data_IF_247254632469
#
_entry.id   IF_247254632469
#
_cell.length_a   1.000
_cell.length_b   1.000
_cell.length_c   1.000
_cell.angle_alpha   90.00
_cell.angle_beta   90.00
_cell.angle_gamma   90.00
#
_symmetry.space_group_name_H-M   'P 1'
#
loop_
_entity.id
_entity.type
_entity.pdbx_description
1 polymer ?
#
# COMPACT_ATOMS: atom_id res chain seq x y z
N UNK A 1 -2.84 -10.82 26.46
CA UNK A 1 -1.67 -9.66 26.18
C UNK A 1 -1.76 -9.24 24.81
N UNK A 2 -3.41 -8.40 24.45
CA UNK A 2 -2.97 -7.98 22.98
C UNK A 2 -2.05 -6.97 22.98
N UNK A 3 -1.05 -6.75 22.13
CA UNK A 3 -0.17 -5.96 21.32
C UNK A 3 -0.34 -4.20 21.26
N UNK A 4 0.16 -3.54 22.64
CA UNK A 4 0.28 -1.97 22.46
C UNK A 4 1.18 -1.54 21.28
N UNK A 5 1.35 -2.40 20.26
CA UNK A 5 2.14 -1.66 18.80
C UNK A 5 1.51 -0.72 18.29
N UNK A 6 1.24 0.52 19.49
CA UNK A 6 1.09 1.78 18.65
C UNK A 6 -0.33 2.52 18.22
N UNK A 7 -1.34 2.62 18.57
CA UNK A 7 -2.98 2.61 18.05
C UNK A 7 -2.82 4.03 17.36
N UNK A 8 -2.55 4.00 16.20
CA UNK A 8 -2.82 5.59 15.44
C UNK A 8 -3.98 5.18 14.66
N UNK A 9 -4.24 6.76 14.76
CA UNK A 9 -5.84 6.93 13.69
C UNK A 9 -5.68 8.41 12.79
N UNK A 10 -5.91 8.13 11.45
CA UNK A 10 -5.88 8.81 9.93
C UNK A 10 -6.21 10.25 10.32
N UNK A 11 -7.53 9.78 10.46
CA UNK A 11 -8.11 11.45 11.14
C UNK A 11 -7.29 12.01 12.59
N UNK A 12 -7.13 11.82 13.53
CA UNK A 12 -6.44 12.40 14.58
C UNK A 12 -4.86 13.34 13.89
N UNK A 13 -4.45 12.41 13.06
CA UNK A 13 -3.10 13.22 11.81
C UNK A 13 -3.75 14.12 10.97
N UNK A 14 -4.80 13.44 10.48
CA UNK A 14 -5.46 14.94 9.72
C UNK A 14 -5.99 16.22 10.29
N UNK A 15 -6.30 16.21 11.92
CA UNK A 15 -6.41 17.18 12.89
C UNK A 15 -5.49 18.02 13.27
N UNK A 16 -4.44 17.08 13.27
CA UNK A 16 -3.11 18.03 13.53
C UNK A 16 -2.69 18.53 12.55
N UNK A 17 -2.40 18.12 10.89
CA UNK A 17 -1.90 18.65 9.94
C UNK A 17 -2.58 19.28 9.10
N UNK A 18 -4.36 19.70 9.58
CA UNK A 18 -5.17 20.29 8.87
C UNK A 18 -4.87 21.87 8.39
N UNK A 19 -3.91 22.59 9.13
CA UNK A 19 -3.58 23.89 8.69
C UNK A 19 -1.93 23.81 7.72
N UNK A 20 -1.67 22.94 7.89
CA UNK A 20 -0.77 22.87 6.87
C UNK A 20 -0.76 23.13 5.70
N UNK A 21 0.06 24.04 4.82
CA UNK A 21 -0.17 24.35 3.34
C UNK A 21 0.58 23.14 2.58
N UNK A 22 -0.86 22.15 1.74
CA UNK A 22 -0.70 20.71 1.09
C UNK A 22 0.77 20.77 0.31
N UNK A 23 2.33 22.02 0.73
CA UNK A 23 2.85 21.68 -0.41
C UNK A 23 4.02 21.61 0.96
N UNK A 24 4.24 22.48 1.92
CA UNK A 24 5.01 22.73 2.87
C UNK A 24 5.06 21.55 4.07
N UNK A 25 4.14 21.06 4.75
CA UNK A 25 4.35 20.00 5.55
C UNK A 25 4.39 18.59 4.21
N UNK A 26 4.85 17.66 4.56
CA UNK A 26 5.03 16.16 3.72
C UNK A 26 4.36 15.31 4.95
N UNK A 27 2.89 15.96 4.62
CA UNK A 27 1.53 15.89 4.85
C UNK A 27 0.65 15.16 3.62
N UNK A 28 0.12 14.11 3.01
CA UNK A 28 -0.41 13.54 1.97
C UNK A 28 -1.54 12.78 2.26
N UNK A 29 -2.59 13.17 1.96
CA UNK A 29 -3.70 12.06 1.76
C UNK A 29 -4.22 11.84 0.48
N UNK A 30 -3.95 10.37 0.69
CA UNK A 30 -4.77 9.45 -0.95
C UNK A 30 -6.02 9.88 -1.01
N UNK A 31 -6.50 9.72 -2.28
CA UNK A 31 -7.97 10.09 -2.61
C UNK A 31 -8.90 8.86 -1.98
N UNK A 32 -10.09 9.29 -1.39
CA UNK A 32 -10.35 7.85 -0.49
C UNK A 32 -11.44 6.78 -2.17
N UNK A 33 -10.63 6.18 -2.91
CA UNK A 33 -10.71 5.54 -3.50
C UNK A 33 -10.04 4.04 -3.64
N UNK A 34 -9.16 3.95 -2.51
CA UNK A 34 -9.04 2.63 -2.22
C UNK A 34 -9.82 1.47 -0.91
N UNK A 35 -9.66 0.27 -1.35
CA UNK A 35 -10.44 -0.30 -0.53
C UNK A 35 -9.92 -1.40 0.00
N UNK A 36 -10.18 -2.16 1.70
CA UNK A 36 -9.45 -2.85 2.06
C UNK A 36 -10.11 -3.92 1.66
N UNK A 37 -8.59 -4.94 1.60
CA UNK A 37 -8.80 -6.72 1.15
C UNK A 37 -7.87 -7.38 1.81
N UNK A 38 -7.52 -6.81 2.22
CA UNK A 38 -6.26 -7.72 3.24
C UNK A 38 -6.89 -8.12 4.53
N UNK A 39 -5.81 -9.10 5.04
CA UNK A 39 -6.57 -9.12 6.60
C UNK A 39 -6.15 -8.49 8.10
N UNK A 40 -5.26 -7.48 7.50
CA UNK A 40 -5.29 -5.91 8.66
C UNK A 40 -6.03 -4.88 7.82
N UNK A 41 -6.97 -4.09 8.37
CA UNK A 41 -7.70 -2.97 8.18
C UNK A 41 -7.27 -1.96 8.87
N UNK A 42 -5.83 -1.93 9.76
CA UNK A 42 -4.81 -1.23 9.97
C UNK A 42 -3.74 -1.43 10.07
N UNK A 43 -2.97 -0.71 9.30
CA UNK A 43 -1.11 -1.00 8.93
C UNK A 43 -0.80 0.61 8.59
N UNK A 44 0.84 0.28 9.01
CA UNK A 44 1.83 1.29 8.51
C UNK A 44 3.06 1.03 8.21
N UNK A 45 3.98 1.95 7.59
CA UNK A 45 5.48 1.62 8.07
C UNK A 45 6.02 2.47 6.64
N UNK A 46 7.68 2.67 6.59
CA UNK A 46 8.60 2.85 5.71
C UNK A 46 7.89 2.17 4.55
N UNK A 47 7.68 3.12 3.42
CA UNK A 47 7.35 2.68 1.73
C UNK A 47 8.55 2.41 0.99
N UNK A 48 7.89 1.21 0.49
CA UNK A 48 8.88 0.63 -0.79
C UNK A 48 7.67 1.29 -1.93
N UNK A 49 8.06 1.11 -2.98
CA UNK A 49 7.62 1.24 -4.24
C UNK A 49 7.99 0.49 -5.65
N UNK A 50 7.16 0.28 -6.45
CA UNK A 50 7.32 -0.39 -7.60
C UNK A 50 5.86 0.45 -8.56
N UNK A 51 6.58 0.00 -9.37
CA UNK A 51 5.83 1.25 -11.13
C UNK A 51 5.88 -0.47 -11.57
N UNK A 52 4.69 -0.52 -12.18
CA UNK A 52 4.36 -1.46 -13.43
C UNK A 52 3.24 -1.16 -14.42
N UNK A 53 2.86 -1.84 -15.33
CA UNK A 53 1.46 -2.03 -15.70
C UNK A 53 1.05 -3.19 -16.08
N UNK A 54 0.24 -3.69 -15.92
CA UNK A 54 -0.57 -5.16 -15.75
C UNK A 54 0.56 -6.01 -16.27
N UNK A 55 1.69 -6.01 -15.24
CA UNK A 55 2.39 -6.92 -15.41
C UNK A 55 3.36 -7.08 -13.67
N UNK A 56 2.63 -8.36 -13.12
CA UNK A 56 3.01 -8.13 -11.85
C UNK A 56 4.16 -8.89 -11.30
N UNK A 57 5.28 -8.96 -12.01
CA UNK A 57 6.60 -9.62 -12.08
C UNK A 57 6.96 -8.78 -10.97
N UNK A 58 7.29 -7.52 -11.15
CA UNK A 58 8.22 -6.89 -9.61
C UNK A 58 7.51 -6.26 -8.67
N UNK A 59 6.37 -6.69 -8.40
CA UNK A 59 5.68 -6.33 -7.75
C UNK A 59 5.49 -7.84 -6.67
N UNK A 60 5.60 -9.25 -7.55
CA UNK A 60 5.68 -10.14 -7.11
C UNK A 60 7.38 -10.50 -6.51
N UNK A 61 7.97 -9.94 -7.05
CA UNK A 61 9.46 -9.93 -6.49
C UNK A 61 9.90 -9.58 -5.41
N UNK A 62 9.37 -7.99 -5.27
CA UNK A 62 9.15 -6.86 -4.28
C UNK A 62 8.74 -8.24 -2.58
N UNK A 63 7.49 -8.63 -2.99
CA UNK A 63 6.94 -9.48 -1.90
C UNK A 63 7.24 -10.53 -1.43
N UNK A 64 7.75 -11.25 -2.57
CA UNK A 64 9.06 -12.62 -2.25
C UNK A 64 9.76 -11.84 -1.04
N UNK A 65 10.47 -10.88 -1.36
CA UNK A 65 11.83 -10.27 -0.70
C UNK A 65 11.36 -9.81 0.76
N UNK A 66 12.06 -10.16 2.04
CA UNK A 66 12.14 -9.29 3.13
C UNK A 66 11.09 -7.72 3.32
N UNK A 67 10.25 -7.69 3.81
CA UNK A 67 9.32 -6.68 4.13
C UNK A 67 10.16 -5.62 5.25
N UNK A 68 10.44 -5.73 6.13
CA UNK A 68 10.77 -5.40 7.47
C UNK A 68 9.25 -4.56 8.52
N UNK A 69 8.76 -5.02 7.96
CA UNK A 69 7.73 -4.12 8.08
C UNK A 69 7.68 -2.95 7.33
N UNK A 70 7.77 -2.92 6.34
CA UNK A 70 7.37 -1.95 5.31
C UNK A 70 5.78 -1.99 4.85
N UNK A 71 5.58 -0.92 3.63
CA UNK A 71 4.50 -0.97 3.06
C UNK A 71 4.92 -0.91 1.72
N UNK A 72 4.31 -1.86 0.71
CA UNK A 72 4.73 -1.73 -0.71
C UNK A 72 3.86 -0.86 -1.52
N UNK A 73 4.10 0.15 -2.09
CA UNK A 73 3.21 1.02 -2.69
C UNK A 73 3.38 0.52 -4.37
N UNK A 74 2.50 0.28 -5.10
CA UNK A 74 2.72 -0.21 -6.35
C UNK A 74 1.49 1.04 -7.09
N UNK A 75 2.34 1.47 -7.94
CA UNK A 75 1.87 2.18 -9.52
C UNK A 75 1.36 1.41 -10.11
N UNK A 76 0.06 1.06 -10.50
CA UNK A 76 0.12 0.23 -11.59
C UNK A 76 -0.59 0.89 -12.88
N UNK A 77 -0.89 1.98 -12.40
CA UNK A 77 -1.45 2.83 -13.59
C UNK A 77 -2.75 3.17 -13.41
N UNK A 78 -3.38 2.54 -12.51
CA UNK A 78 -4.64 2.83 -11.94
C UNK A 78 -5.68 1.30 -13.22
N UNK A 79 -5.03 1.01 -13.81
CA UNK A 79 -5.59 -0.02 -14.40
C UNK A 79 -6.52 -1.14 -13.61
N UNK A 80 -7.64 -1.22 -14.38
CA UNK A 80 -8.89 -1.91 -13.49
C UNK A 80 -9.01 -2.99 -14.70
N UNK A 81 -7.77 -3.76 -15.26
CA UNK A 81 -8.23 -4.37 -16.23
C UNK A 81 -7.49 -5.84 -16.05
N UNK A 82 -6.70 -6.12 -15.19
CA UNK A 82 -5.77 -7.15 -14.57
C UNK A 82 -5.46 -7.19 -12.88
N UNK A 83 -5.95 -7.78 -13.13
CA UNK A 83 -5.02 -8.37 -10.99
C UNK A 83 -3.59 -8.27 -10.90
N UNK A 84 -3.58 -7.22 -10.07
CA UNK A 84 -1.54 -7.15 -9.95
C UNK A 84 -1.24 -8.11 -8.37
N UNK A 85 -2.42 -7.93 -7.92
CA UNK A 85 -1.64 -9.19 -5.89
C UNK A 85 -3.43 -9.94 -6.10
N UNK A 86 -3.02 -11.25 -5.99
CA UNK A 86 -3.41 -12.49 -5.46
C UNK A 86 -3.28 -13.43 -4.34
N UNK A 87 -4.04 -14.37 -4.22
CA UNK A 87 -3.66 -15.15 -3.05
C UNK A 87 -2.70 -15.52 -2.84
N UNK A 88 -1.77 -15.93 -3.12
CA UNK A 88 -0.40 -16.55 -3.34
C UNK A 88 0.65 -15.44 -2.77
N UNK A 89 0.42 -14.12 -3.87
CA UNK A 89 1.21 -13.25 -3.12
C UNK A 89 0.89 -12.48 -2.28
N UNK A 90 0.03 -12.49 -1.92
CA UNK A 90 -0.60 -11.78 -0.40
C UNK A 90 -0.05 -12.78 0.70
N UNK A 91 -0.33 -14.18 0.56
CA UNK A 91 0.52 -14.57 1.63
C UNK A 91 1.84 -14.80 1.51
N UNK A 92 2.83 -14.37 0.34
CA UNK A 92 4.04 -14.28 0.36
C UNK A 92 4.34 -12.99 1.18
N UNK A 93 3.70 -11.92 0.96
CA UNK A 93 4.10 -10.71 1.61
C UNK A 93 3.82 -10.68 2.89
N UNK A 94 2.96 -11.34 3.81
CA UNK A 94 2.98 -11.68 5.10
C UNK A 94 3.74 -12.37 5.63
N UNK A 95 3.91 -13.82 5.03
CA UNK A 95 5.63 -14.75 4.89
C UNK A 95 6.52 -14.20 5.43
N UNK A 96 6.76 -12.69 4.36
CA UNK A 96 8.15 -12.15 4.68
C UNK A 96 8.07 -10.42 5.91
N UNK A 97 6.51 -10.98 6.12
CA UNK A 97 6.54 -9.42 7.02
C UNK A 97 6.77 -8.32 6.71
N UNK A 98 6.03 -8.42 5.68
CA UNK A 98 5.56 -6.61 5.49
C UNK A 98 4.12 -6.36 5.90
N UNK A 99 4.63 -4.80 6.29
CA UNK A 99 3.35 -4.31 6.67
C UNK A 99 1.87 -4.28 6.29
N UNK A 100 2.10 -4.03 4.64
CA UNK A 100 0.98 -3.70 3.65
C UNK A 100 1.33 -3.57 2.62
N UNK A 101 0.35 -3.75 2.06
CA UNK A 101 0.32 -2.97 0.39
C UNK A 101 -0.73 -2.65 -0.52
N UNK A 102 -0.46 -1.43 -0.92
CA UNK A 102 -1.47 -0.20 -1.31
C UNK A 102 -1.18 -0.79 -3.00
N UNK A 103 -2.41 -0.90 -3.57
CA UNK A 103 -2.40 -0.91 -5.04
C UNK A 103 -3.26 0.57 -5.90
N UNK A 104 -2.72 0.99 -6.30
CA UNK A 104 -2.98 1.59 -7.64
C UNK A 104 -3.66 1.16 -8.49
N UNK A 105 -4.65 0.13 -8.58
CA UNK A 105 -5.01 -1.16 -9.84
C UNK A 105 -5.93 -1.87 -9.03
N UNK A 106 -6.30 -3.21 -9.34
CA UNK A 106 -7.04 -4.38 -9.11
C UNK A 106 -6.27 -5.51 -8.63
N UNK A 107 -6.89 -6.34 -7.25
CA UNK A 107 -6.52 -7.26 -6.88
C UNK A 107 -7.96 -8.58 -7.24
N UNK A 108 -7.12 -9.70 -6.73
CA UNK A 108 -8.23 -10.85 -6.89
C UNK A 108 -7.90 -11.81 -5.48
N UNK A 109 -8.85 -13.09 -5.31
CA UNK A 109 -8.57 -14.09 -4.54
C UNK A 109 -9.08 -13.41 -3.35
N UNK A 110 -10.13 -12.53 -3.30
CA UNK A 110 -10.40 -11.88 -2.28
C UNK A 110 -10.38 -12.79 -0.80
N UNK A 111 -11.33 -13.91 -0.25
CA UNK A 111 -10.86 -14.82 0.81
C UNK A 111 -9.49 -15.15 0.88
N UNK A 112 -8.50 -15.02 0.22
CA UNK A 112 -6.80 -15.74 0.49
C UNK A 112 -6.57 -14.53 0.71
N UNK A 113 -7.14 -13.23 0.12
CA UNK A 113 -6.33 -11.92 0.59
C UNK A 113 -6.56 -11.50 2.24
N UNK A 114 -8.06 -11.82 2.46
CA UNK A 114 -8.24 -11.70 3.83
C UNK A 114 -7.70 -12.25 4.82
N UNK A 115 -7.79 -13.69 4.56
CA UNK A 115 -6.67 -14.77 5.46
C UNK A 115 -4.97 -14.49 5.55
N UNK A 116 -4.71 -13.68 4.51
CA UNK A 116 -3.44 -13.13 4.67
C UNK A 116 -2.95 -12.30 6.05
N UNK A 117 -2.22 -12.60 6.67
CA UNK A 117 -1.62 -11.47 7.50
C UNK A 117 -1.16 -10.25 7.66
N UNK A 118 -1.16 -9.60 6.49
CA UNK A 118 -1.24 -8.58 6.27
C UNK A 118 -2.02 -7.73 5.61
N UNK A 119 -1.57 -6.41 5.57
CA UNK A 119 -2.60 -4.97 4.72
C UNK A 119 -2.74 -5.19 3.62
N UNK A 120 -3.90 -4.85 3.35
CA UNK A 120 -3.94 -4.72 1.59
C UNK A 120 -5.10 -3.73 1.67
N UNK A 121 -4.88 -2.58 0.52
CA UNK A 121 -5.52 -1.39 -0.47
C UNK A 121 -5.75 -1.42 -2.09
N UNK A 122 -6.97 -1.99 -2.42
CA UNK A 122 -6.53 -1.83 -4.14
C UNK A 122 -7.85 -0.86 -4.69
N UNK A 123 -7.73 -0.62 -5.60
CA UNK A 123 -8.70 0.48 -6.24
C UNK A 123 -10.41 -0.65 -6.58
N UNK A 124 -10.27 -1.85 -6.42
CA UNK A 124 -11.18 -2.64 -7.04
C UNK A 124 -10.72 -4.40 -6.99
N UNK A 125 -11.55 -4.96 -7.46
CA UNK A 125 -11.41 -6.80 -7.91
C UNK A 125 -11.44 -6.70 -9.64
N UNK A 126 -10.89 -7.30 -9.83
CA UNK A 126 -10.58 -8.43 -11.12
C UNK A 126 -9.97 -9.93 -11.16
N UNK A 127 -11.12 -10.85 -11.22
CA UNK A 127 -10.39 -11.95 -11.95
C UNK A 127 -9.20 -12.13 -12.75
N UNK A 128 -9.02 -11.52 -13.66
CA UNK A 128 -7.95 -11.96 -14.99
C UNK A 128 -6.57 -11.41 -14.16
N UNK A 129 -5.26 -12.14 -14.24
CA UNK A 129 -4.53 -12.24 -13.97
C UNK A 129 -3.58 -11.45 -15.01
N UNK A 130 -2.62 -10.75 -14.26
CA UNK A 130 -1.59 -10.08 -15.03
C UNK A 130 -1.00 -11.31 -16.73
N UNK A 131 -0.38 -10.85 -17.37
CA UNK A 131 0.74 -10.93 -18.73
C UNK A 131 1.98 -10.43 -18.63
N UNK A 132 2.92 -10.79 -18.68
CA UNK A 132 4.17 -10.98 -19.10
C UNK A 132 4.58 -9.92 -20.15
N UNK A 133 4.72 -8.46 -19.50
CA UNK A 133 4.16 -7.87 -20.60
C UNK A 133 6.08 -6.75 -21.20
N UNK A 134 5.93 -6.08 -20.13
CA UNK A 134 7.26 -5.21 -19.83
C UNK A 134 7.57 -5.18 -18.37
N UNK A 135 9.07 -4.86 -17.93
CA UNK A 135 10.27 -4.89 -17.01
C UNK A 135 9.39 -3.88 -16.43
N UNK A 136 8.68 -3.86 -15.00
CA UNK A 136 8.80 -2.72 -14.18
C UNK A 136 9.75 -2.02 -13.64
N UNK A 137 9.76 -0.78 -12.72
CA UNK A 137 10.85 -0.47 -11.95
C UNK A 137 10.48 -0.49 -10.52
N UNK A 138 11.69 -0.28 -9.34
CA UNK A 138 11.39 -0.48 -7.87
C UNK A 138 11.96 0.73 -7.16
N UNK A 139 11.51 1.22 -6.57
CA UNK A 139 12.93 2.22 -5.57
C UNK A 139 12.62 3.73 -6.24
N UNK A 140 11.72 4.16 -6.93
CA UNK A 140 11.54 5.41 -7.32
C UNK A 140 10.47 6.20 -7.09
N UNK A 141 10.40 7.47 -7.04
CA UNK A 141 8.99 8.41 -6.81
C UNK A 141 7.73 8.08 -7.81
N UNK A 142 7.18 7.49 -7.43
CA UNK A 142 5.44 7.21 -7.89
C UNK A 142 4.41 8.17 -7.95
N UNK A 143 3.89 8.25 -8.89
CA UNK A 143 2.35 9.11 -8.35
C UNK A 143 1.21 8.18 -8.92
N UNK A 144 0.36 7.94 -7.65
CA UNK A 144 -0.68 7.23 -7.70
C UNK A 144 -1.99 8.34 -7.56
N UNK A 145 -2.83 8.06 -7.76
CA UNK A 145 -3.86 9.02 -7.60
C UNK A 145 -3.80 10.67 -7.43
N UNK A 146 -2.84 10.76 -8.50
CA UNK A 146 -2.64 12.63 -8.12
C UNK A 146 -2.05 12.77 -7.08
N UNK A 147 -1.10 11.59 -6.08
CA UNK A 147 -0.80 12.00 -4.81
C UNK A 147 0.91 11.64 -5.00
N UNK A 148 2.05 12.14 -4.93
CA UNK A 148 3.35 11.73 -5.14
C UNK A 148 3.48 10.68 -3.87
N UNK A 149 4.06 10.05 -3.81
CA UNK A 149 4.65 9.05 -2.92
C UNK A 149 5.95 8.38 -3.33
N UNK A 150 7.22 8.43 -2.41
CA UNK A 150 8.73 8.73 -2.36
C UNK A 150 8.99 6.97 -1.53
N UNK A 151 10.35 6.20 -2.26
CA UNK A 151 11.17 5.44 -0.88
C UNK A 151 11.09 6.24 0.07
N UNK A 152 11.45 5.28 1.49
CA UNK A 152 10.83 5.71 2.73
C UNK A 152 10.74 6.76 3.29
N UNK A 153 9.24 7.10 2.56
CA UNK A 153 7.98 7.58 3.00
C UNK A 153 7.41 6.82 3.91
N UNK A 154 6.32 7.82 4.34
CA UNK A 154 5.96 6.45 6.01
C UNK A 154 3.93 6.62 4.97
N UNK A 155 3.49 5.08 5.32
CA UNK A 155 2.31 5.45 4.77
C UNK A 155 1.25 4.56 5.93
N UNK A 156 0.38 5.83 6.31
CA UNK A 156 -0.56 5.23 7.51
C UNK A 156 -1.92 5.00 7.03
N UNK A 157 -2.34 3.77 7.01
CA UNK A 157 -3.61 2.95 6.92
C UNK A 157 -4.03 2.20 7.72
N UNK A 158 -5.88 2.71 7.82
CA UNK A 158 -6.83 2.41 8.70
C UNK A 158 -8.62 2.46 7.96
N UNK A 159 -9.09 2.42 8.41
CA UNK A 159 -10.84 2.11 8.18
C UNK A 159 -11.36 3.16 7.33
N UNK A 160 -10.39 4.59 7.81
CA UNK A 160 -11.14 6.09 7.12
C UNK A 160 -10.15 6.68 5.93
N UNK A 161 -8.91 5.83 6.04
CA UNK A 161 -8.04 6.35 4.84
C UNK A 161 -6.62 6.00 4.80
N UNK A 162 -6.09 6.72 4.05
CA UNK A 162 -4.89 6.50 4.14
C UNK A 162 -4.09 7.65 3.94
N UNK A 163 -2.68 8.12 4.56
CA UNK A 163 -1.78 9.20 5.09
C UNK A 163 -0.57 8.60 4.35
N UNK A 164 0.07 9.73 3.71
CA UNK A 164 2.05 9.20 3.29
C UNK A 164 2.31 10.61 4.20
N UNK A 165 3.58 10.59 4.95
CA UNK A 165 4.40 11.53 5.34
C UNK A 165 5.91 11.10 5.20
N UNK A 166 6.94 11.97 5.15
CA UNK A 166 7.85 12.11 4.73
C UNK A 166 9.11 11.68 6.05
N UNK A 167 7.82 11.57 7.38
CA UNK A 167 8.88 11.11 8.47
C UNK A 167 7.76 10.35 9.01
N UNK A 168 8.06 9.33 10.23
CA UNK A 168 7.04 8.60 11.15
C UNK A 168 6.39 9.81 12.47
N UNK A 169 5.01 9.85 12.31
CA UNK A 169 4.09 10.56 12.76
C UNK A 169 3.75 9.39 13.84
N UNK A 170 3.80 8.11 14.09
CA UNK A 170 3.53 7.47 15.50
C UNK A 170 4.49 7.19 16.47
N UNK A 171 5.91 8.03 16.36
CA UNK A 171 6.83 8.56 17.08
C UNK A 171 6.71 9.32 17.83
N UNK A 172 5.72 10.12 17.56
CA UNK A 172 6.20 11.92 18.41
C UNK A 172 5.17 11.53 19.70
#
# INVERSE_FOLDING_TARGET
MADSKTAFNTCDFGDQFKSAPLQQDDFRVLPPVFKHYGGHNRFFGPVKTVQCFEDNTPVKQALESPGHGAVLVVDGGGSLRRALVGGNIAAAAAKNGWAGVVVDGVVRDVAELQAADVGLCALGLNPLPTERKAPGKSDLPVLIQGVPVSPNDWLYADADGIVISARALHLE
#
